data_IF_539723212551
#
_entry.id   IF_539723212551
#
_cell.length_a   1.000
_cell.length_b   1.000
_cell.length_c   1.000
_cell.angle_alpha   90.00
_cell.angle_beta   90.00
_cell.angle_gamma   90.00
#
_symmetry.space_group_name_H-M   'P 1'
#
loop_
_entity.id
_entity.type
_entity.pdbx_description
1 polymer ?
#
# COMPACT_ATOMS: atom_id res chain seq x y z
N UNK A 1 -6.12 14.21 -25.44
CA UNK A 1 -6.80 14.03 -24.21
C UNK A 1 -6.35 15.01 -23.27
N UNK A 2 -7.13 16.11 -22.92
CA UNK A 2 -6.67 17.39 -21.93
C UNK A 2 -5.89 16.28 -20.59
N UNK A 3 -4.78 16.25 -19.75
CA UNK A 3 -4.40 16.30 -18.37
C UNK A 3 -5.37 16.90 -17.61
N UNK A 4 -6.36 16.13 -16.90
CA UNK A 4 -6.90 16.32 -16.11
C UNK A 4 -7.01 16.48 -14.61
N UNK A 5 -5.11 16.13 -14.30
CA UNK A 5 -4.84 16.12 -13.35
C UNK A 5 -5.20 14.79 -12.40
N UNK A 6 -5.51 13.99 -12.89
CA UNK A 6 -6.00 12.81 -11.75
C UNK A 6 -4.71 11.64 -11.86
N UNK A 7 -4.03 11.35 -11.02
CA UNK A 7 -2.87 10.19 -10.83
C UNK A 7 -3.34 8.89 -10.46
N UNK A 8 -2.66 7.73 -11.00
CA UNK A 8 -3.35 6.53 -10.66
C UNK A 8 -2.08 5.63 -10.80
N UNK A 9 -1.93 5.20 -9.35
CA UNK A 9 -0.89 4.25 -8.56
C UNK A 9 -1.18 2.67 -8.02
N UNK A 10 -0.49 1.89 -8.61
CA UNK A 10 -0.54 0.80 -7.40
C UNK A 10 0.32 0.90 -6.05
N UNK A 11 -0.42 0.83 -5.23
CA UNK A 11 0.56 0.32 -4.28
C UNK A 11 0.21 -1.38 -3.12
N UNK A 12 1.47 -1.65 -3.16
CA UNK A 12 1.73 -2.90 -2.30
C UNK A 12 1.55 -2.51 -0.83
N UNK A 13 0.42 -2.85 -0.42
CA UNK A 13 0.29 -2.40 1.52
C UNK A 13 1.15 -3.32 2.35
N UNK A 14 2.18 -3.86 1.59
CA UNK A 14 2.69 -5.52 2.14
C UNK A 14 1.85 -6.24 2.95
N UNK A 15 2.67 -7.39 3.49
CA UNK A 15 1.88 -8.71 4.36
C UNK A 15 1.52 -7.78 6.09
N UNK A 16 0.59 -7.62 5.45
CA UNK A 16 -0.57 -6.74 6.74
C UNK A 16 -1.29 -7.65 7.44
N UNK A 17 -1.30 -7.49 8.94
CA UNK A 17 -2.07 -8.02 9.95
C UNK A 17 -3.65 -8.07 9.83
N UNK A 18 -4.02 -8.59 8.83
CA UNK A 18 -5.41 -8.01 8.75
C UNK A 18 -6.36 -9.70 8.78
N UNK A 19 -8.00 -9.60 8.50
CA UNK A 19 -8.41 -10.96 8.45
C UNK A 19 -9.01 -11.42 6.80
N UNK A 20 -7.93 -10.67 6.07
CA UNK A 20 -7.50 -11.15 4.90
C UNK A 20 -6.90 -12.37 4.36
N UNK A 21 -7.70 -13.01 3.58
CA UNK A 21 -6.94 -14.61 3.34
C UNK A 21 -7.75 -15.74 4.69
N UNK A 22 -8.65 -14.97 5.57
CA UNK A 22 -9.21 -16.11 6.23
C UNK A 22 -8.44 -15.94 7.80
N UNK A 23 -7.63 -15.25 8.12
CA UNK A 23 -6.63 -15.30 9.38
C UNK A 23 -7.75 -14.86 10.71
N UNK A 24 -7.55 -15.66 11.53
CA UNK A 24 -8.33 -15.37 12.37
C UNK A 24 -7.44 -14.09 13.36
N UNK A 25 -8.15 -12.80 13.27
CA UNK A 25 -7.57 -11.85 14.30
C UNK A 25 -7.59 -12.09 15.80
N UNK A 26 -8.06 -12.89 16.12
CA UNK A 26 -7.95 -12.81 18.19
C UNK A 26 -6.67 -13.64 17.79
N UNK A 27 -6.03 -14.24 17.47
CA UNK A 27 -4.95 -14.89 17.31
C UNK A 27 -3.52 -14.00 16.76
N UNK A 28 -2.06 -13.56 17.80
CA UNK A 28 -1.06 -13.00 17.45
C UNK A 28 -0.83 -12.94 16.25
N UNK A 29 -0.73 -11.73 15.59
CA UNK A 29 0.51 -11.64 14.34
C UNK A 29 1.69 -13.05 13.64
N UNK A 30 1.18 -13.30 12.56
CA UNK A 30 2.38 -14.60 11.98
C UNK A 30 3.64 -13.54 11.90
N UNK A 31 4.63 -13.95 12.07
CA UNK A 31 5.88 -13.27 12.31
C UNK A 31 6.41 -12.78 10.72
N UNK A 32 6.64 -12.21 10.78
CA UNK A 32 6.81 -11.20 9.18
C UNK A 32 5.64 -10.29 8.51
N UNK A 33 4.57 -10.44 9.26
CA UNK A 33 3.79 -9.56 9.30
C UNK A 33 3.64 -7.91 10.15
N UNK A 34 2.98 -7.07 8.89
CA UNK A 34 3.47 -5.48 9.89
C UNK A 34 2.04 -4.85 10.29
N UNK A 35 1.89 -4.07 11.13
CA UNK A 35 1.06 -3.69 11.99
C UNK A 35 0.01 -3.10 10.46
N UNK A 36 -1.46 -3.04 10.93
CA UNK A 36 -2.47 -2.00 9.84
C UNK A 36 -1.80 -1.04 9.86
N UNK A 37 -1.57 -0.43 11.08
CA UNK A 37 -0.75 1.38 10.61
C UNK A 37 0.23 1.65 9.84
N UNK A 38 1.72 0.56 9.59
CA UNK A 38 2.27 0.30 8.83
C UNK A 38 2.25 -0.41 7.30
N UNK A 39 1.31 -0.86 7.21
CA UNK A 39 0.53 -1.12 5.98
C UNK A 39 -0.72 -0.08 5.31
N UNK A 40 -1.05 0.66 5.82
CA UNK A 40 -1.69 1.98 5.73
C UNK A 40 -1.12 3.32 5.13
N UNK A 41 0.51 3.21 5.86
CA UNK A 41 1.16 4.35 5.71
C UNK A 41 1.62 4.80 4.22
N UNK A 42 2.21 4.24 3.50
CA UNK A 42 2.18 4.06 2.18
C UNK A 42 1.12 4.24 1.03
N UNK A 43 -0.16 3.84 1.51
CA UNK A 43 -0.88 3.66 0.68
C UNK A 43 -1.49 5.59 0.97
N UNK A 44 -1.73 5.99 2.28
CA UNK A 44 -2.01 7.65 2.70
C UNK A 44 -1.12 8.43 2.08
N UNK A 45 0.46 8.10 2.14
CA UNK A 45 1.39 9.04 1.57
C UNK A 45 0.94 9.29 0.06
N UNK A 46 0.82 8.39 -0.53
CA UNK A 46 0.66 8.02 -2.16
C UNK A 46 -0.66 8.79 -2.46
N UNK A 47 -2.02 9.08 -1.59
CA UNK A 47 -3.12 9.37 -1.64
C UNK A 47 -2.99 11.11 -1.61
N UNK A 48 -2.03 11.09 -0.62
CA UNK A 48 -1.76 12.95 -0.18
C UNK A 48 -0.86 13.37 -0.88
N UNK A 49 0.17 12.88 -1.42
CA UNK A 49 1.16 13.35 -2.30
C UNK A 49 0.70 14.46 -2.93
N UNK A 50 1.15 15.45 -3.08
CA UNK A 50 1.75 16.23 -4.41
C UNK A 50 1.91 16.31 -5.42
N UNK A 51 2.88 15.06 -5.80
CA UNK A 51 3.92 14.24 -7.18
C UNK A 51 2.60 13.97 -7.63
N UNK A 52 3.09 14.19 -9.37
CA UNK A 52 2.14 13.70 -10.56
C UNK A 52 2.66 13.03 -11.18
N UNK A 53 3.25 11.92 -10.06
CA UNK A 53 3.81 10.47 -11.04
C UNK A 53 2.76 9.88 -11.18
N UNK A 54 2.31 8.88 -12.11
CA UNK A 54 1.19 8.42 -12.38
C UNK A 54 1.80 6.85 -13.36
N UNK A 55 1.16 5.49 -12.78
CA UNK A 55 1.38 4.33 -13.38
C UNK A 55 2.80 3.83 -12.74
N UNK A 56 2.85 4.05 -11.58
CA UNK A 56 4.10 3.54 -10.64
C UNK A 56 3.33 2.33 -9.88
N UNK A 57 4.20 1.14 -9.29
CA UNK A 57 4.28 0.17 -8.31
C UNK A 57 4.93 0.42 -7.51
N UNK A 58 4.49 0.90 -6.29
CA UNK A 58 5.64 0.86 -4.74
C UNK A 58 5.28 0.37 -3.71
N UNK A 59 6.42 -0.04 -2.55
CA UNK A 59 5.46 -0.26 -1.37
C UNK A 59 6.64 0.47 -0.51
N UNK A 60 6.52 0.13 0.93
CA UNK A 60 7.67 0.86 1.85
C UNK A 60 9.04 1.12 1.12
N UNK A 61 9.05 -0.13 0.84
CA UNK A 61 11.04 -0.43 0.87
C UNK A 61 11.42 0.40 -0.59
N UNK A 62 10.11 1.00 -1.28
CA UNK A 62 10.79 1.70 -2.44
C UNK A 62 9.73 0.42 -3.81
N UNK A 63 10.21 0.93 -5.24
CA UNK A 63 9.31 0.80 -6.52
C UNK A 63 9.59 -1.26 -6.61
N UNK A 64 8.58 -1.52 -7.22
CA UNK A 64 8.44 -2.62 -7.36
C UNK A 64 8.18 -3.29 -8.70
N UNK A 65 8.91 -4.18 -9.44
CA UNK A 65 8.30 -4.87 -10.62
C UNK A 65 6.81 -5.43 -10.81
N UNK A 66 6.01 -4.99 -12.11
CA UNK A 66 4.89 -5.73 -12.44
C UNK A 66 5.66 -7.02 -12.39
#
# INVERSE_FOLDING_TARGET
MADEGITVNSVNPGWTATGFGGRDESKPPIPGMQSIQDGAKHVVEMATTSSKDTLTFTETAGPLPW
#
